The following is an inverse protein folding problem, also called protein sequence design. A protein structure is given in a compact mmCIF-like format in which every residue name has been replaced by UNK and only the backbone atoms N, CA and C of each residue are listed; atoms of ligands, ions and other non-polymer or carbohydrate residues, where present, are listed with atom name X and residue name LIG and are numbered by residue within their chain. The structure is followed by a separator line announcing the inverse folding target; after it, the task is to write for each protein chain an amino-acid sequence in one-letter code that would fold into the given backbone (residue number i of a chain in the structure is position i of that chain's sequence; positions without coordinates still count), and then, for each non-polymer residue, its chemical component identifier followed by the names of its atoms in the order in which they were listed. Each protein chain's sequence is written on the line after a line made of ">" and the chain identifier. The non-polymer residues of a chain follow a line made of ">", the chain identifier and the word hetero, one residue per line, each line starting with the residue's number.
data_IF_157800164182
#
_entry.id   IF_157800164182
#
_cell.length_a   1.000
_cell.length_b   1.000
_cell.length_c   1.000
_cell.angle_alpha   90.00
_cell.angle_beta   90.00
_cell.angle_gamma   90.00
#
_symmetry.space_group_name_H-M   'P 1'
#
loop_
_entity.id
_entity.type
_entity.pdbx_description
1 polymer ?
#
# COMPACT_ATOMS: atom_id res chain seq x y z
N UNK A 1 12.69 -23.09 12.27
CA UNK A 1 12.81 -21.86 11.76
C UNK A 1 11.39 -21.78 11.44
N UNK A 2 10.65 -20.97 12.48
CA UNK A 2 9.38 -20.72 12.31
C UNK A 2 8.67 -19.24 11.47
N UNK A 3 9.59 -18.64 11.29
CA UNK A 3 9.25 -17.42 10.34
C UNK A 3 8.46 -17.51 9.54
N UNK A 4 7.05 -16.79 9.51
CA UNK A 4 6.22 -16.62 8.51
C UNK A 4 6.41 -15.76 7.28
N UNK A 5 6.68 -14.19 7.50
CA UNK A 5 6.90 -13.40 6.94
C UNK A 5 7.96 -12.52 7.66
N UNK A 6 8.96 -11.87 6.60
CA UNK A 6 9.73 -10.75 7.41
C UNK A 6 9.59 -9.29 6.97
N UNK A 7 9.28 -8.90 7.16
CA UNK A 7 8.49 -7.33 7.62
C UNK A 7 10.13 -5.90 7.93
N UNK A 8 10.25 -5.32 6.72
CA UNK A 8 11.56 -3.90 6.77
C UNK A 8 10.55 -2.86 6.63
N UNK A 9 11.30 -1.89 8.00
CA UNK A 9 10.76 -0.31 7.50
C UNK A 9 11.22 0.17 6.51
N UNK A 10 10.57 1.18 5.94
CA UNK A 10 11.08 1.71 4.47
C UNK A 10 10.77 2.96 4.61
N UNK A 11 11.17 3.98 3.91
CA UNK A 11 11.28 5.56 3.97
C UNK A 11 10.92 6.03 2.78
N UNK A 12 11.38 4.96 1.65
CA UNK A 12 11.80 5.94 0.83
C UNK A 12 10.76 5.58 -0.67
N UNK A 13 10.20 5.63 -1.42
CA UNK A 13 9.14 5.43 -2.35
C UNK A 13 10.33 5.82 -4.15
N UNK A 14 10.69 4.47 -4.46
CA UNK A 14 11.38 5.22 -5.74
C UNK A 14 11.87 3.84 -6.04
N UNK A 15 11.91 3.65 -7.66
CA UNK A 15 12.28 2.66 -8.34
C UNK A 15 13.86 1.74 -8.03
N UNK A 16 14.34 3.03 -7.16
CA UNK A 16 16.35 2.18 -6.52
C UNK A 16 15.56 1.54 -5.15
N UNK A 17 14.95 1.81 -4.99
CA UNK A 17 14.11 1.06 -3.66
C UNK A 17 13.50 0.20 -3.78
N UNK A 18 14.81 -1.11 -3.52
CA UNK A 18 13.79 -2.34 -3.91
C UNK A 18 12.60 -2.95 -3.06
N UNK A 19 12.40 -2.64 -2.04
CA UNK A 19 11.31 -3.31 -1.23
C UNK A 19 10.03 -1.81 -1.88
N UNK A 20 10.33 -0.99 -2.37
CA UNK A 20 9.28 -0.66 -3.04
C UNK A 20 8.48 -1.25 -4.39
N UNK A 21 9.45 -2.05 -4.91
CA UNK A 21 8.83 -2.90 -6.26
C UNK A 21 8.47 -4.26 -5.64
N UNK A 22 7.29 -4.48 -6.58
CA UNK A 22 6.72 -6.21 -6.53
C UNK A 22 8.08 -7.27 -6.11
N UNK A 23 7.69 -8.30 -4.70
CA UNK A 23 8.67 -8.91 -4.04
C UNK A 23 8.60 -10.22 -4.33
N UNK A 24 7.51 -10.82 -5.02
CA UNK A 24 6.72 -12.54 -5.22
C UNK A 24 7.61 -13.08 -3.97
N UNK A 25 7.77 -13.19 -2.92
CA UNK A 25 8.26 -13.62 -1.90
C UNK A 25 7.50 -13.15 -0.36
N UNK A 26 8.05 -13.94 0.87
CA UNK A 26 7.26 -13.78 1.97
C UNK A 26 7.77 -12.53 2.78
N UNK A 27 7.84 -11.45 1.94
CA UNK A 27 8.76 -10.36 2.44
C UNK A 27 7.75 -9.08 2.37
N UNK A 28 7.49 -7.95 3.24
CA UNK A 28 6.61 -7.03 3.32
C UNK A 28 7.48 -6.00 3.91
N UNK A 29 7.41 -4.75 2.74
CA UNK A 29 7.67 -3.17 2.95
C UNK A 29 6.85 -2.39 3.76
N UNK A 30 7.19 -1.86 5.01
CA UNK A 30 5.73 -0.85 6.68
C UNK A 30 6.88 0.36 5.79
N UNK A 31 6.13 1.20 5.46
CA UNK A 31 5.66 2.80 5.07
C UNK A 31 4.99 2.90 6.57
N UNK A 32 5.72 3.95 7.28
CA UNK A 32 5.35 4.80 8.40
C UNK A 32 4.54 6.03 7.83
N UNK A 33 3.36 6.37 7.60
CA UNK A 33 2.28 7.21 7.75
C UNK A 33 2.06 8.21 8.57
N UNK A 34 1.79 9.44 8.73
CA UNK A 34 1.53 10.13 9.73
C UNK A 34 -0.02 10.41 9.57
N UNK A 35 -0.74 10.44 9.36
CA UNK A 35 -2.31 10.08 9.16
C UNK A 35 -2.93 9.39 7.81
N UNK A 36 -3.85 9.30 7.69
CA UNK A 36 -4.95 9.00 6.29
C UNK A 36 -4.12 9.21 5.28
N UNK A 37 -4.52 10.81 4.83
CA UNK A 37 -4.30 11.50 3.75
C UNK A 37 -2.58 11.00 3.53
N UNK A 38 -1.61 11.19 3.98
CA UNK A 38 -0.47 10.53 3.21
C UNK A 38 -0.29 9.32 3.78
N UNK A 39 -1.24 7.99 4.18
CA UNK A 39 -0.91 6.85 3.80
C UNK A 39 -1.45 6.81 2.41
N UNK A 40 -2.57 7.24 2.13
CA UNK A 40 -3.34 6.53 0.94
C UNK A 40 -2.40 7.30 -0.10
N UNK A 41 -1.80 8.68 -0.25
CA UNK A 41 -0.25 9.54 -1.14
C UNK A 41 0.28 8.32 -1.20
N UNK A 42 0.65 7.67 -0.05
CA UNK A 42 1.81 7.01 -0.73
C UNK A 42 1.65 5.56 -0.85
N UNK A 43 0.29 4.96 -0.85
CA UNK A 43 -0.35 3.73 -1.40
C UNK A 43 0.06 3.99 -2.85
N UNK A 44 -0.91 5.35 -3.00
CA UNK A 44 -1.10 5.88 -4.55
C UNK A 44 0.63 5.52 -5.39
N UNK A 45 1.68 6.46 -4.82
CA UNK A 45 3.10 6.34 -5.10
C UNK A 45 3.58 4.80 -5.54
N UNK A 46 3.51 3.81 -4.52
CA UNK A 46 3.22 2.51 -4.79
C UNK A 46 2.84 2.20 -5.81
N UNK A 47 1.60 2.34 -6.28
CA UNK A 47 0.68 1.66 -7.16
C UNK A 47 1.17 2.07 -8.51
N UNK A 48 1.43 3.33 -8.56
CA UNK A 48 2.16 3.97 -9.74
C UNK A 48 3.31 3.18 -10.53
N UNK A 49 4.09 3.65 -9.17
CA UNK A 49 5.29 2.41 -9.92
C UNK A 49 5.36 1.10 -10.39
N UNK A 50 4.48 -0.11 -9.72
CA UNK A 50 4.55 -1.08 -9.85
C UNK A 50 2.86 -1.48 -9.60
N UNK A 51 2.04 -1.30 -9.46
CA UNK A 51 0.93 -1.45 -8.97
C UNK A 51 -0.34 -1.32 -9.69
N UNK A 52 -0.09 -0.48 -10.85
CA UNK A 52 -1.43 0.37 -11.48
C UNK A 52 -2.08 -0.92 -12.42
N UNK A 53 -3.76 -0.58 -12.00
CA UNK A 53 -4.31 -1.88 -12.63
C UNK A 53 -4.20 -3.22 -12.16
N UNK A 54 -3.84 -3.63 -10.81
CA UNK A 54 -3.64 -4.38 -9.96
C UNK A 54 -4.63 -4.63 -9.35
N UNK A 55 -4.21 -4.59 -7.74
CA UNK A 55 -4.98 -4.92 -6.54
C UNK A 55 -4.43 -3.82 -5.33
N UNK A 56 -5.34 -3.44 -4.79
CA UNK A 56 -5.18 -2.32 -3.68
C UNK A 56 -6.23 -2.99 -2.40
N UNK A 57 -5.42 -2.82 -0.88
CA UNK A 57 -6.55 -2.84 0.00
C UNK A 57 -6.29 -2.04 0.81
N UNK A 58 -7.76 -1.79 2.01
CA UNK A 58 -8.04 -0.90 2.90
C UNK A 58 -8.36 -1.49 3.77
N UNK A 59 -7.51 -1.31 5.20
CA UNK A 59 -8.67 -1.98 6.24
C UNK A 59 -8.78 -0.33 7.13
N UNK A 60 -10.32 -0.34 7.41
CA UNK A 60 -10.68 0.76 8.02
C UNK A 60 -12.34 0.02 8.81
N UNK A 61 -12.44 1.01 9.88
CA UNK A 61 -14.00 0.91 10.40
C UNK A 61 -14.92 1.04 8.56
N UNK A 62 -15.74 0.02 8.83
CA UNK A 62 -16.96 0.36 7.51
C UNK A 62 -17.38 1.56 7.75
N UNK A 63 -17.67 2.09 9.17
CA UNK A 63 -18.80 3.20 9.44
C UNK A 63 -17.82 4.26 8.93
N UNK A 64 -16.68 4.32 8.63
CA UNK A 64 -16.01 5.27 7.91
C UNK A 64 -15.93 5.85 6.16
N UNK A 65 -17.42 5.55 5.60
CA UNK A 65 -17.61 6.01 4.25
C UNK A 65 -16.95 6.71 3.08
N UNK A 66 -16.43 8.02 4.36
CA UNK A 66 -15.48 8.88 3.76
C UNK A 66 -14.25 8.25 3.15
N UNK A 67 -13.17 7.44 4.26
CA UNK A 67 -12.27 6.89 3.83
C UNK A 67 -12.58 5.84 2.27
N UNK A 68 -12.89 4.84 2.97
CA UNK A 68 -13.27 3.99 1.75
C UNK A 68 -13.41 4.91 0.17
N UNK A 69 -14.35 6.17 0.05
CA UNK A 69 -14.40 6.32 -1.32
C UNK A 69 -13.30 7.23 -1.07
N UNK A 70 -12.51 7.88 -0.37
CA UNK A 70 -11.33 8.87 -0.80
C UNK A 70 -9.87 7.70 -1.16
N UNK A 71 -10.21 6.19 -0.48
CA UNK A 71 -9.00 5.68 -0.72
C UNK A 71 -9.40 4.66 -2.11
N UNK A 72 -10.84 4.50 -2.40
CA UNK A 72 -11.44 4.11 -3.68
C UNK A 72 -11.08 4.64 -5.21
N UNK A 73 -11.83 6.36 -4.77
CA UNK A 73 -11.08 7.51 -5.90
C UNK A 73 -10.01 7.69 -6.21
N UNK A 74 -8.81 7.30 -4.95
CA UNK A 74 -7.68 7.98 -5.22
C UNK A 74 -6.79 6.95 -6.12
N UNK A 75 -7.13 5.77 -5.87
CA UNK A 75 -6.08 4.31 -5.94
C UNK A 75 -6.35 4.25 -7.38
N UNK A 76 -5.41 3.66 -8.66
CA UNK A 76 -5.48 3.03 -9.81
C UNK A 76 -5.18 1.90 -9.80
N UNK A 77 -6.28 1.22 -9.46
CA UNK A 77 -6.23 -0.28 -9.12
C UNK A 77 -7.70 -1.11 -9.76
N UNK A 78 -7.32 -2.10 -10.45
CA UNK A 78 -8.56 -2.75 -10.84
C UNK A 78 -9.83 -3.56 -9.85
N UNK A 79 -9.12 -4.11 -8.53
CA UNK A 79 -9.68 -4.72 -7.79
C UNK A 79 -9.69 -3.87 -6.43
N UNK A 80 -10.57 -3.45 -5.70
CA UNK A 80 -10.22 -2.68 -4.35
C UNK A 80 -10.88 -3.97 -3.29
N UNK A 81 -10.29 -3.50 -2.05
CA UNK A 81 -11.19 -4.39 -0.75
C UNK A 81 -10.81 -3.23 0.02
N UNK A 82 -11.97 -3.15 1.10
CA UNK A 82 -12.01 -2.04 1.77
C UNK A 82 -12.48 -2.19 3.13
#
# INVERSE_FOLDING_TARGET
>A
MDTKVLAGEVSKISLEEEFAQEKLSPVIAIYRAENFEDAVEKAHRLVELCGAGHTSVLYTDERRQNRINAFAGRLRTCRIFD
#
